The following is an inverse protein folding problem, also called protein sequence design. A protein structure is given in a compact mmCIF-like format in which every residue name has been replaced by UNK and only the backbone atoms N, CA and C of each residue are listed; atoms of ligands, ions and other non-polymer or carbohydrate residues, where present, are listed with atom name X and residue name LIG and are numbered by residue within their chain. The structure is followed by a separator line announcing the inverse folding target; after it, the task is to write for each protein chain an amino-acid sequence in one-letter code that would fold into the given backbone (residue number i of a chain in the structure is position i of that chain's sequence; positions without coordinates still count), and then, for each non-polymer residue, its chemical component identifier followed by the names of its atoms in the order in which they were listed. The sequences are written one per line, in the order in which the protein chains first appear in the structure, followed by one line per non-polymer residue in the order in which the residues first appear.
data_IF_764825626693
#
_entry.id   IF_764825626693
#
_cell.length_a   1.000
_cell.length_b   1.000
_cell.length_c   1.000
_cell.angle_alpha   90.00
_cell.angle_beta   90.00
_cell.angle_gamma   90.00
#
_symmetry.space_group_name_H-M   'P 1'
#
loop_
_entity.id
_entity.type
_entity.pdbx_description
1 polymer ?
#
# COMPACT_ATOMS: atom_id res chain seq x y z
N UNK A 1 -11.36 -5.60 24.45
CA UNK A 1 -10.16 -5.72 23.17
C UNK A 1 -9.54 -4.42 23.51
N UNK A 2 -7.89 -4.16 23.60
CA UNK A 2 -7.16 -3.60 24.55
C UNK A 2 -6.81 -2.40 22.95
N UNK A 3 -6.51 -1.46 23.43
CA UNK A 3 -6.03 -0.84 22.26
C UNK A 3 -5.14 -0.76 21.51
N UNK A 4 -3.87 -1.56 21.58
CA UNK A 4 -2.80 -2.77 20.85
C UNK A 4 -3.76 -3.46 20.02
N UNK A 5 -4.70 -4.68 20.46
CA UNK A 5 -5.24 -5.14 19.48
C UNK A 5 -6.11 -4.53 19.00
N UNK A 6 -6.85 -2.82 19.17
CA UNK A 6 -7.63 -2.37 17.65
C UNK A 6 -6.66 -1.93 17.21
N UNK A 7 -5.34 -1.36 17.19
CA UNK A 7 -4.69 -1.12 16.47
C UNK A 7 -4.27 -2.06 15.59
N UNK A 8 -3.61 -3.29 15.57
CA UNK A 8 -3.09 -4.23 14.42
C UNK A 8 -4.41 -4.91 13.64
N UNK A 9 -6.13 -4.87 14.55
CA UNK A 9 -6.54 -5.18 13.87
C UNK A 9 -7.18 -4.34 12.73
N UNK A 10 -7.05 -3.00 12.82
CA UNK A 10 -7.25 -1.86 11.65
C UNK A 10 -5.95 -1.90 11.03
N UNK A 11 -4.97 -1.91 10.94
CA UNK A 11 -3.88 -2.29 10.37
C UNK A 11 -3.79 -3.42 9.26
N UNK A 12 -4.52 -4.36 9.99
CA UNK A 12 -5.15 -6.24 9.12
C UNK A 12 -6.01 -5.39 8.35
N UNK A 13 -7.01 -4.97 8.62
CA UNK A 13 -8.05 -4.54 7.50
C UNK A 13 -7.41 -3.56 6.39
N UNK A 14 -6.81 -3.05 6.76
CA UNK A 14 -6.29 -2.05 5.76
C UNK A 14 -5.43 -3.01 4.90
N UNK A 15 -4.34 -3.73 5.22
CA UNK A 15 -3.80 -4.18 4.32
C UNK A 15 -4.79 -5.19 3.49
N UNK A 16 -5.58 -6.37 3.72
CA UNK A 16 -6.72 -7.17 3.45
C UNK A 16 -7.25 -6.37 2.69
N UNK A 17 -7.90 -5.08 2.41
CA UNK A 17 -8.86 -4.89 1.56
C UNK A 17 -7.94 -4.11 0.34
N UNK A 18 -6.98 -3.75 0.51
CA UNK A 18 -5.79 -2.98 -0.55
C UNK A 18 -5.48 -4.35 -1.43
N UNK A 19 -5.37 -5.48 -0.46
CA UNK A 19 -4.95 -6.94 -1.51
C UNK A 19 -6.36 -7.32 -2.28
N UNK A 20 -7.17 -7.44 -1.52
CA UNK A 20 -8.52 -7.67 -2.45
C UNK A 20 -8.88 -6.88 -3.50
N UNK A 21 -8.72 -5.15 -3.31
CA UNK A 21 -9.55 -4.28 -4.47
C UNK A 21 -7.88 -4.58 -5.14
N UNK A 22 -6.82 -4.95 -4.85
CA UNK A 22 -5.52 -4.25 -5.84
C UNK A 22 -5.61 -5.51 -6.96
N UNK A 23 -5.54 -6.68 -6.50
CA UNK A 23 -5.30 -7.81 -6.68
C UNK A 23 -7.02 -8.51 -7.53
N UNK A 24 -8.14 -7.85 -7.12
CA UNK A 24 -9.44 -7.59 -7.72
C UNK A 24 -9.21 -7.09 -9.30
N UNK A 25 -8.41 -5.69 -9.05
CA UNK A 25 -8.58 -4.85 -10.26
C UNK A 25 -7.39 -5.45 -11.06
N UNK A 26 -6.27 -5.91 -10.37
CA UNK A 26 -5.32 -7.06 -11.50
C UNK A 26 -5.69 -8.99 -11.95
N UNK A 27 -6.41 -8.74 -11.16
CA UNK A 27 -7.67 -10.14 -11.91
C UNK A 27 -8.33 -9.64 -12.86
N UNK A 28 -9.30 -8.45 -12.74
CA UNK A 28 -10.02 -7.90 -13.82
C UNK A 28 -9.52 -7.79 -14.88
N UNK A 29 -8.42 -6.85 -14.86
CA UNK A 29 -7.72 -6.56 -16.21
C UNK A 29 -6.74 -7.55 -17.05
N UNK A 30 -6.33 -8.40 -16.14
CA UNK A 30 -5.56 -9.33 -16.70
C UNK A 30 -6.95 -10.45 -17.35
N UNK A 31 -8.25 -10.37 -16.91
CA UNK A 31 -9.36 -11.31 -17.76
C UNK A 31 -10.01 -10.60 -18.72
N UNK A 32 -9.65 -9.34 -19.36
CA UNK A 32 -10.63 -8.39 -20.06
C UNK A 32 -9.87 -7.94 -21.12
N UNK A 33 -8.48 -7.42 -20.98
CA UNK A 33 -7.67 -6.85 -21.73
C UNK A 33 -6.63 -7.87 -22.79
N UNK A 34 -6.99 -8.52 -23.80
CA UNK A 34 -5.72 -8.90 -25.11
C UNK A 34 -4.96 -9.70 -24.38
N UNK A 35 -4.46 -10.71 -23.33
CA UNK A 35 -3.92 -11.50 -23.02
C UNK A 35 -4.51 -12.37 -21.97
N UNK A 36 -4.69 -13.87 -22.76
CA UNK A 36 -5.62 -14.60 -22.28
C UNK A 36 -4.81 -14.96 -20.38
N UNK A 37 -3.71 -14.69 -19.92
CA UNK A 37 -2.95 -14.74 -18.89
C UNK A 37 -3.14 -14.16 -17.88
N UNK A 38 -3.48 -14.34 -16.91
CA UNK A 38 -3.70 -13.56 -15.55
C UNK A 38 -2.02 -13.56 -15.14
N UNK A 39 -1.55 -12.19 -14.83
CA UNK A 39 -0.52 -12.46 -14.29
C UNK A 39 0.03 -12.16 -12.77
N UNK A 40 0.00 -13.82 -13.05
CA UNK A 40 0.04 -14.12 -11.10
C UNK A 40 1.61 -13.67 -10.21
N UNK A 41 2.18 -13.60 -10.87
CA UNK A 41 3.57 -13.00 -10.57
C UNK A 41 3.61 -11.41 -10.32
N UNK A 42 3.16 -10.66 -10.94
CA UNK A 42 2.43 -9.00 -10.51
C UNK A 42 2.34 -8.91 -9.23
N UNK A 43 0.83 -9.90 -9.47
CA UNK A 43 -0.10 -9.93 -7.98
C UNK A 43 0.79 -10.12 -6.86
N UNK A 44 1.46 -10.98 -7.02
CA UNK A 44 2.20 -11.55 -5.73
C UNK A 44 3.05 -11.17 -5.16
N UNK A 45 4.30 -10.26 -6.55
CA UNK A 45 4.75 -9.02 -6.13
C UNK A 45 4.26 -7.69 -5.53
N UNK A 46 2.53 -7.31 -6.18
CA UNK A 46 2.20 -6.54 -5.40
C UNK A 46 1.69 -6.66 -3.84
N UNK A 47 1.60 -7.65 -4.00
CA UNK A 47 0.82 -8.20 -2.01
C UNK A 47 2.26 -8.40 -1.47
N UNK A 48 2.96 -9.08 -1.74
CA UNK A 48 4.30 -8.55 -1.02
C UNK A 48 5.18 -7.27 -0.34
N UNK A 49 4.99 -6.38 -1.63
CA UNK A 49 5.18 -4.69 -0.92
C UNK A 49 4.11 -4.42 -0.73
N UNK A 50 2.68 -4.49 -0.59
CA UNK A 50 1.41 -4.21 -0.30
C UNK A 50 1.70 -4.27 1.56
N UNK A 51 1.94 -5.26 2.20
CA UNK A 51 2.50 -5.99 3.33
C UNK A 51 3.18 -5.33 3.64
N UNK A 52 4.39 -5.50 3.19
CA UNK A 52 5.76 -4.90 3.92
C UNK A 52 6.01 -3.12 4.32
N UNK A 53 5.11 -2.11 2.91
CA UNK A 53 4.94 -1.06 3.18
C UNK A 53 4.38 -0.79 3.70
N UNK A 54 3.16 -1.26 3.97
CA UNK A 54 2.07 -0.78 5.43
C UNK A 54 2.55 -1.06 6.62
N UNK A 55 3.27 -2.42 7.14
CA UNK A 55 3.55 -2.60 8.13
C UNK A 55 5.21 -1.39 8.53
N UNK A 56 5.53 -1.52 7.58
CA UNK A 56 6.62 0.08 8.02
C UNK A 56 6.07 1.04 8.05
N UNK A 57 4.89 1.52 7.11
CA UNK A 57 3.88 2.85 7.47
C UNK A 57 3.14 2.76 8.98
N UNK A 58 2.86 2.15 8.82
CA UNK A 58 1.86 1.58 10.80
C UNK A 58 2.63 1.78 11.59
N UNK A 59 4.27 0.91 11.58
CA UNK A 59 5.00 1.21 12.36
C UNK A 59 5.74 2.60 13.04
N UNK A 60 6.46 3.25 11.84
CA UNK A 60 7.39 4.28 11.83
C UNK A 60 6.49 5.67 11.80
N UNK A 61 5.64 5.68 10.99
CA UNK A 61 4.89 7.04 10.83
C UNK A 61 4.11 7.34 12.63
N UNK A 62 4.31 8.40 12.66
CA UNK A 62 3.51 8.93 13.33
C UNK A 62 2.27 9.85 12.97
N UNK A 63 0.88 9.20 13.26
CA UNK A 63 0.02 9.70 12.41
C UNK A 63 -0.94 10.94 13.08
N UNK A 64 -0.55 11.32 14.52
CA UNK A 64 -0.95 11.98 15.23
C UNK A 64 -0.26 13.62 15.18
N UNK A 65 0.89 13.40 14.67
CA UNK A 65 1.84 14.49 14.38
C UNK A 65 1.12 15.19 12.79
N UNK A 66 0.67 14.64 11.74
CA UNK A 66 -0.09 14.79 10.56
C UNK A 66 -1.43 15.38 10.60
N UNK A 67 -1.59 16.40 9.65
CA UNK A 67 -2.97 16.69 9.43
C UNK A 67 -3.62 16.11 8.36
N UNK A 68 -5.15 15.70 8.41
CA UNK A 68 -5.59 15.32 7.39
C UNK A 68 -5.10 15.49 5.85
N UNK A 69 -4.68 16.60 5.43
CA UNK A 69 -4.21 16.93 3.99
C UNK A 69 -2.76 16.00 3.85
N UNK A 70 -2.04 16.08 5.19
CA UNK A 70 -0.39 15.50 4.56
C UNK A 70 -0.88 13.89 4.99
N UNK A 71 -1.90 13.00 5.90
CA UNK A 71 -2.34 12.16 5.56
C UNK A 71 -2.71 11.28 4.37
N UNK A 72 -3.49 12.26 3.82
CA UNK A 72 -3.63 11.93 2.42
C UNK A 72 -2.96 11.44 0.94
N UNK A 73 -1.72 12.26 1.50
CA UNK A 73 -0.63 12.71 0.13
C UNK A 73 0.30 11.32 0.90
N UNK A 74 0.59 11.03 1.84
CA UNK A 74 1.50 10.20 2.80
C UNK A 74 0.65 8.38 2.11
N UNK A 75 -0.95 8.66 2.52
CA UNK A 75 -1.16 7.49 1.85
C UNK A 75 -1.13 7.28 0.10
N UNK A 76 -1.69 8.31 -0.29
CA UNK A 76 -1.24 8.32 -2.49
C UNK A 76 -0.03 7.65 -1.99
N UNK A 77 1.48 8.75 -1.63
CA UNK A 77 2.50 7.93 -1.72
C UNK A 77 3.07 6.36 -1.90
N UNK A 78 2.02 5.83 -0.72
CA UNK A 78 1.92 4.41 -0.31
C UNK A 78 1.98 3.61 -1.01
N UNK A 79 0.78 3.92 -1.84
CA UNK A 79 0.00 3.44 -2.92
C UNK A 79 1.22 3.28 -4.40
N UNK A 80 1.96 4.45 -4.48
CA UNK A 80 2.73 4.74 -5.59
C UNK A 80 3.93 3.86 -5.52
N UNK A 81 4.44 3.78 -4.20
CA UNK A 81 5.48 2.58 -3.84
C UNK A 81 5.35 1.19 -3.72
N UNK A 82 4.15 1.31 -2.92
CA UNK A 82 3.93 -0.14 -3.38
C UNK A 82 3.56 -0.68 -5.08
N UNK A 83 3.41 0.06 -5.78
CA UNK A 83 2.89 -0.14 -7.14
C UNK A 83 4.80 -0.13 -7.58
N UNK A 84 5.58 0.71 -7.14
CA UNK A 84 7.40 0.87 -7.92
C UNK A 84 7.68 -0.40 -7.05
N UNK A 85 7.52 -1.25 -5.85
CA UNK A 85 8.38 -2.01 -5.09
C UNK A 85 7.71 -3.53 -5.48
N UNK A 86 6.91 -3.13 -6.21
CA UNK A 86 5.72 -4.76 -6.56
C UNK A 86 6.26 -4.89 -7.85
N UNK A 87 6.09 -4.20 -8.71
CA UNK A 87 6.46 -4.48 -10.28
C UNK A 87 8.10 -4.58 -10.03
N UNK A 88 9.07 -4.10 -8.95
CA UNK A 88 10.32 -4.62 -9.06
C UNK A 88 10.83 -5.89 -8.34
N UNK A 89 9.75 -6.51 -7.69
CA UNK A 89 10.05 -7.65 -7.12
C UNK A 89 9.24 -8.50 -7.90
N UNK A 90 8.81 -8.15 -8.77
CA UNK A 90 7.58 -9.31 -10.21
C UNK A 90 8.59 -9.39 -10.69
N UNK A 91 9.29 -8.26 -11.74
CA UNK A 91 10.16 -8.59 -12.76
C UNK A 91 11.93 -9.03 -12.24
N UNK A 92 12.64 -9.31 -10.71
CA UNK A 92 13.03 -9.99 -10.52
C UNK A 92 12.73 -10.95 -10.23
N UNK A 93 11.72 -11.36 -9.74
CA UNK A 93 10.74 -12.98 -9.87
C UNK A 93 11.29 -13.36 -11.43
N UNK A 94 11.10 -12.89 -12.24
CA UNK A 94 10.32 -13.36 -13.62
C UNK A 94 12.13 -13.02 -14.86
N UNK A 95 12.92 -12.51 -14.40
CA UNK A 95 14.18 -11.81 -14.59
C UNK A 95 15.25 -11.44 -13.92
N UNK A 96 15.56 -12.47 -13.42
CA UNK A 96 16.82 -11.80 -12.33
C UNK A 96 17.99 -10.66 -12.19
N UNK A 97 18.11 -9.56 -12.52
CA UNK A 97 19.52 -8.96 -13.01
C UNK A 97 19.13 -8.06 -14.02
N UNK A 98 18.22 -7.98 -14.52
CA UNK A 98 17.70 -6.71 -15.21
C UNK A 98 17.20 -5.28 -14.21
N UNK A 99 18.21 -4.52 -13.68
CA UNK A 99 17.93 -3.64 -13.17
C UNK A 99 17.27 -2.56 -14.13
N UNK A 100 17.70 -2.04 -15.28
CA UNK A 100 16.54 -1.13 -15.87
C UNK A 100 15.42 -2.22 -16.49
N UNK A 101 15.25 -2.55 -17.01
CA UNK A 101 13.64 -3.64 -17.12
C UNK A 101 12.70 -3.01 -15.84
N UNK A 102 13.46 -3.89 -14.66
CA UNK A 102 12.84 -3.48 -13.17
C UNK A 102 12.53 -1.78 -13.06
N UNK A 103 13.31 -0.88 -12.79
CA UNK A 103 13.42 0.27 -12.73
C UNK A 103 11.77 0.75 -13.87
N UNK A 104 11.98 0.71 -14.96
CA UNK A 104 11.14 0.79 -16.11
C UNK A 104 9.62 0.17 -16.10
N UNK A 105 9.51 -1.11 -15.61
CA UNK A 105 8.22 -1.53 -15.47
C UNK A 105 7.58 -0.71 -14.18
N UNK A 106 8.28 -0.45 -13.29
CA UNK A 106 8.02 0.36 -12.01
C UNK A 106 7.63 1.76 -12.39
N UNK A 107 8.09 2.25 -13.44
CA UNK A 107 8.04 3.72 -13.85
C UNK A 107 6.58 3.36 -14.27
N UNK A 108 6.50 2.55 -15.15
CA UNK A 108 5.22 2.59 -16.49
C UNK A 108 4.11 2.10 -15.67
N UNK A 109 4.30 1.59 -14.64
CA UNK A 109 3.15 0.41 -13.71
C UNK A 109 2.51 1.47 -12.90
N UNK A 110 3.48 2.72 -12.11
CA UNK A 110 2.82 3.79 -11.59
C UNK A 110 1.91 4.85 -12.70
N UNK A 111 2.37 5.04 -13.91
CA UNK A 111 2.09 5.95 -14.83
C UNK A 111 0.56 5.13 -15.17
N UNK A 112 0.48 4.12 -15.42
CA UNK A 112 -0.93 3.46 -15.60
C UNK A 112 -2.06 3.22 -14.70
N UNK A 113 -1.00 2.69 -13.52
CA UNK A 113 -2.05 3.09 -12.32
C UNK A 113 -1.79 3.71 -11.36
N UNK A 114 -1.94 5.17 -11.95
CA UNK A 114 -1.99 6.34 -11.21
C UNK A 114 -3.22 6.35 -10.31
N UNK A 115 -4.18 7.22 -11.40
CA UNK A 115 -5.17 7.03 -11.22
C UNK A 115 -6.02 5.86 -9.96
N UNK A 116 -5.70 4.96 -10.23
CA UNK A 116 -6.15 3.93 -8.82
C UNK A 116 -5.24 4.10 -7.76
N UNK A 117 -4.05 4.39 -7.90
CA UNK A 117 -3.12 5.06 -6.86
C UNK A 117 -4.06 6.25 -5.68
N UNK A 118 -4.49 7.58 -6.33
CA UNK A 118 -5.62 8.13 -5.81
C UNK A 118 -6.67 7.58 -5.34
N UNK A 119 -7.23 7.31 -5.99
CA UNK A 119 -8.74 6.32 -5.57
C UNK A 119 -8.36 6.03 -4.30
N UNK A 120 -7.57 4.49 -4.59
CA UNK A 120 -7.30 3.40 -2.98
C UNK A 120 -6.44 4.63 -1.97
N UNK A 121 -5.05 5.82 -2.72
CA UNK A 121 -5.06 6.17 -1.77
C UNK A 121 -5.79 7.06 -0.60
N UNK A 122 -6.86 7.98 -1.01
CA UNK A 122 -7.97 8.56 -0.40
C UNK A 122 -8.77 7.15 0.13
N UNK A 123 -9.63 6.30 -0.48
CA UNK A 123 -10.09 5.38 0.78
C UNK A 123 -9.26 4.77 1.59
N UNK A 124 -7.93 4.67 1.41
CA UNK A 124 -7.14 4.23 2.66
C UNK A 124 -6.65 5.22 3.97
N UNK A 125 -6.94 6.90 3.42
CA UNK A 125 -7.04 8.16 4.51
C UNK A 125 -8.29 7.35 5.56
N UNK A 126 -9.05 6.36 5.05
CA UNK A 126 -9.87 6.36 6.28
C UNK A 126 -9.61 5.35 7.32
N UNK A 127 -8.58 4.52 7.41
CA UNK A 127 -7.92 3.93 8.25
C UNK A 127 -6.87 4.41 8.94
N UNK A 128 -6.32 5.19 8.06
CA UNK A 128 -5.12 6.26 8.78
C UNK A 128 -5.84 7.62 9.63
N UNK A 129 -6.61 7.55 9.48
CA UNK A 129 -7.79 8.43 10.14
C UNK A 129 -7.94 7.84 11.58
N UNK A 130 -8.70 6.22 11.31
CA UNK A 130 -8.81 5.61 12.35
C UNK A 130 -7.48 5.57 13.27
N UNK A 131 -6.41 5.08 12.88
CA UNK A 131 -5.05 4.67 13.67
C UNK A 131 -4.92 5.93 14.37
N UNK A 132 -4.79 7.35 13.94
CA UNK A 132 -4.94 8.82 14.53
C UNK A 132 -5.25 8.81 15.63
N UNK A 133 -6.55 8.54 15.66
CA UNK A 133 -7.66 8.64 17.12
C UNK A 133 -7.15 7.69 18.05
N UNK A 134 -6.53 6.35 17.70
CA UNK A 134 -6.80 5.30 18.63
C UNK A 134 -4.62 5.09 19.36
N UNK A 135 -4.07 6.39 18.76
CA UNK A 135 -2.83 6.56 19.44
C UNK A 135 -3.08 7.80 20.42
N UNK A 136 -2.74 7.33 21.77
CA UNK A 136 -2.43 8.58 22.70
C UNK A 136 -2.09 9.66 22.73
N UNK A 137 -2.64 11.07 23.21
CA UNK A 137 -1.85 11.97 23.05
C UNK A 137 -0.74 12.07 23.81
N UNK A 138 0.32 12.37 22.98
CA UNK A 138 1.74 12.31 23.71
C UNK A 138 1.56 13.55 24.64
N UNK A 139 0.85 14.95 24.75
CA UNK A 139 0.30 16.01 25.72
C UNK A 139 -0.08 15.46 26.89
N UNK A 140 -0.62 14.08 26.70
CA UNK A 140 -1.44 13.63 28.12
C UNK A 140 -1.06 12.80 29.10
N UNK A 141 0.68 12.10 28.33
CA UNK A 141 1.17 11.43 29.45
C UNK A 141 2.58 12.76 29.99
N UNK A 142 2.64 13.42 30.82
CA UNK A 142 3.39 13.82 31.33
C UNK A 142 4.70 12.52 31.23
N UNK A 143 6.14 12.69 31.12
CA UNK A 143 6.61 11.74 31.48
C UNK A 143 7.36 11.13 32.69
N UNK A 144 6.75 9.95 33.09
CA UNK A 144 6.77 9.42 34.28
C UNK A 144 8.07 8.67 34.62
#
# INVERSE_FOLDING_TARGET
MDIIQKKYLIILSAILMNLAIGNGILYCAGSDAYSTTINYTLMLGMSIACVIVYLLVFRYLNFQKHSVPKLAVISIMCCMIIILLGNAIAVTIESPGDLLATLMMGIFGNIVLFPVSIVLGLLNLFWFHKIKYLQPDPLHYPEG
#
